data_IF_357015423216
#
_entry.id   IF_357015423216
#
_cell.length_a   1.000
_cell.length_b   1.000
_cell.length_c   1.000
_cell.angle_alpha   90.00
_cell.angle_beta   90.00
_cell.angle_gamma   90.00
#
_symmetry.space_group_name_H-M   'P 1'
#
loop_
_entity.id
_entity.type
_entity.pdbx_description
1 polymer ?
#
# COMPACT_ATOMS: atom_id res chain seq x y z
N UNK A 1 12.98 -32.46 -6.12
CA UNK A 1 13.67 -30.71 -6.26
C UNK A 1 12.51 -30.10 -6.59
N UNK A 2 12.36 -28.65 -5.52
CA UNK A 2 11.86 -27.78 -6.11
C UNK A 2 11.91 -26.57 -7.00
N UNK A 3 11.29 -26.18 -8.27
CA UNK A 3 12.00 -25.69 -9.33
C UNK A 3 12.33 -24.30 -8.44
N UNK A 4 13.35 -24.00 -8.76
CA UNK A 4 14.03 -22.30 -8.39
C UNK A 4 12.51 -21.27 -8.71
N UNK A 5 12.64 -20.19 -8.09
CA UNK A 5 11.28 -19.54 -8.67
C UNK A 5 11.91 -18.66 -9.34
N UNK A 6 11.63 -18.65 -10.99
CA UNK A 6 11.72 -17.75 -11.89
C UNK A 6 12.08 -16.41 -11.96
N UNK A 7 12.74 -16.02 -11.44
CA UNK A 7 12.65 -14.08 -11.38
C UNK A 7 12.04 -13.59 -12.15
N UNK A 8 11.08 -14.06 -13.23
CA UNK A 8 10.19 -13.18 -14.43
C UNK A 8 9.22 -12.98 -13.95
N UNK A 9 9.18 -14.08 -13.09
CA UNK A 9 7.76 -14.76 -12.48
C UNK A 9 7.56 -13.59 -10.89
N UNK A 10 8.39 -13.40 -10.67
CA UNK A 10 8.48 -12.22 -9.34
C UNK A 10 7.21 -11.32 -9.23
N UNK A 11 7.10 -10.47 -10.04
CA UNK A 11 6.26 -9.72 -10.51
C UNK A 11 4.61 -9.83 -10.04
N UNK A 12 4.29 -11.27 -10.60
CA UNK A 12 2.71 -11.94 -10.73
C UNK A 12 2.82 -12.55 -9.41
N UNK A 13 4.16 -13.15 -9.06
CA UNK A 13 3.82 -13.23 -7.36
C UNK A 13 3.36 -12.66 -6.29
N UNK A 14 4.47 -11.30 -6.50
CA UNK A 14 4.08 -10.26 -5.14
C UNK A 14 2.64 -9.86 -6.00
N UNK A 15 2.29 -9.82 -6.56
CA UNK A 15 0.61 -9.17 -6.97
C UNK A 15 -0.50 -9.83 -6.08
N UNK A 16 -0.05 -11.62 -6.53
CA UNK A 16 -0.81 -12.56 -6.12
C UNK A 16 -1.18 -12.45 -4.45
N UNK A 17 -0.16 -12.33 -3.99
CA UNK A 17 0.27 -12.54 -2.58
C UNK A 17 -0.35 -11.12 -2.32
N UNK A 18 -0.15 -9.99 -2.59
CA UNK A 18 -0.98 -9.30 -2.14
C UNK A 18 -2.36 -8.85 -1.87
N UNK A 19 -3.17 -9.38 -3.21
CA UNK A 19 -4.41 -9.68 -3.26
C UNK A 19 -4.91 -10.54 -2.06
N UNK A 20 -4.07 -11.97 -1.91
CA UNK A 20 -4.55 -12.97 -0.93
C UNK A 20 -4.14 -12.12 0.45
N UNK A 21 -3.03 -11.39 0.80
CA UNK A 21 -3.45 -10.34 1.97
C UNK A 21 -4.90 -9.75 2.35
N UNK A 22 -4.93 -9.02 1.17
CA UNK A 22 -6.29 -8.42 1.17
C UNK A 22 -7.55 -8.57 1.63
N UNK A 23 -7.86 -9.99 1.58
CA UNK A 23 -8.56 -10.94 1.99
C UNK A 23 -8.52 -10.65 3.58
N UNK A 24 -7.62 -10.53 4.36
CA UNK A 24 -7.60 -10.19 5.77
C UNK A 24 -7.80 -8.66 6.18
N UNK A 25 -8.41 -7.95 5.24
CA UNK A 25 -8.58 -6.29 5.53
C UNK A 25 -10.52 -6.35 5.27
N UNK A 26 -10.54 -4.96 6.08
CA UNK A 26 -11.98 -4.72 6.10
C UNK A 26 -12.44 -4.21 4.91
N UNK A 27 -13.96 -4.37 4.30
CA UNK A 27 -14.17 -4.75 2.91
C UNK A 27 -13.93 -3.58 2.52
N UNK A 28 -13.97 -2.20 3.47
CA UNK A 28 -13.58 -0.60 2.17
C UNK A 28 -13.01 -0.64 2.27
N UNK A 29 -11.86 -1.06 3.09
CA UNK A 29 -10.45 -0.91 2.41
C UNK A 29 -9.43 -2.48 1.52
N UNK A 30 -10.37 -3.06 1.77
CA UNK A 30 -9.77 -4.69 0.69
C UNK A 30 -10.58 -3.83 -1.12
N UNK A 31 -11.48 -3.18 -1.20
CA UNK A 31 -12.12 -3.08 -2.34
C UNK A 31 -11.52 -1.69 -2.63
N UNK A 32 -10.70 -0.74 -1.86
CA UNK A 32 -10.36 0.07 -2.04
C UNK A 32 -8.80 -0.15 -2.81
N UNK A 33 -7.59 -1.30 -1.85
CA UNK A 33 -6.86 -1.64 -2.03
C UNK A 33 -6.83 -2.20 -3.49
N UNK A 34 -7.88 -3.20 -3.40
CA UNK A 34 -7.29 -4.59 -4.62
C UNK A 34 -7.65 -3.33 -6.33
N UNK A 35 -8.85 -2.50 -6.39
CA UNK A 35 -8.36 -1.63 -7.30
C UNK A 35 -6.93 -0.93 -7.13
N UNK A 36 -6.74 -0.46 -6.59
CA UNK A 36 -5.31 0.06 -6.67
C UNK A 36 -4.54 -0.68 -7.20
N UNK A 37 -4.17 -1.69 -6.50
CA UNK A 37 -3.09 -2.84 -6.72
C UNK A 37 -3.26 -3.21 -8.35
N UNK A 38 -4.51 -3.58 -8.74
CA UNK A 38 -4.48 -4.10 -10.16
C UNK A 38 -4.11 -2.54 -10.71
N UNK A 39 -4.52 -1.67 -10.59
CA UNK A 39 -4.02 -0.06 -11.82
C UNK A 39 -2.56 0.06 -11.41
N UNK A 40 -2.02 -0.01 -10.60
CA UNK A 40 -0.63 -0.32 -10.23
C UNK A 40 0.34 -0.74 -10.99
N UNK A 41 -0.10 -1.98 -10.88
CA UNK A 41 0.58 -3.02 -11.67
C UNK A 41 0.24 -3.06 -13.34
N UNK A 42 -0.78 -2.73 -13.29
CA UNK A 42 -0.98 -2.46 -14.79
C UNK A 42 -0.15 -1.06 -15.47
N UNK A 43 -0.33 -0.05 -14.90
CA UNK A 43 0.77 0.71 -15.35
C UNK A 43 2.20 0.60 -15.17
N UNK A 44 2.55 -0.23 -14.36
CA UNK A 44 4.00 -0.61 -14.04
C UNK A 44 4.57 -2.07 -15.20
N UNK A 45 3.51 -1.99 -15.66
CA UNK A 45 3.93 -3.32 -16.96
C UNK A 45 5.13 -3.25 -18.36
N UNK A 46 5.07 -1.16 -18.44
CA UNK A 46 6.16 -0.94 -19.76
C UNK A 46 6.92 -0.07 -18.91
N UNK A 47 6.63 -0.04 -17.83
CA UNK A 47 8.36 0.96 -16.74
C UNK A 47 9.34 0.51 -17.57
N UNK A 48 10.23 1.39 -17.34
CA UNK A 48 11.99 1.40 -17.70
C UNK A 48 12.21 0.47 -16.25
N UNK A 49 13.12 -0.46 -16.70
CA UNK A 49 14.11 -1.56 -15.50
C UNK A 49 14.33 -1.02 -13.86
N UNK A 50 14.65 0.37 -13.96
CA UNK A 50 14.66 1.52 -12.94
C UNK A 50 13.50 1.37 -12.27
N UNK A 51 12.29 2.09 -13.05
CA UNK A 51 11.48 2.15 -12.30
C UNK A 51 11.00 0.74 -11.60
N UNK A 52 11.14 -0.06 -12.67
CA UNK A 52 10.32 -1.49 -12.35
C UNK A 52 10.91 -1.95 -11.22
N UNK A 53 12.38 -1.70 -10.47
CA UNK A 53 12.99 -2.17 -9.42
C UNK A 53 12.49 -1.46 -8.56
N UNK A 54 12.28 -0.11 -8.81
CA UNK A 54 12.30 0.43 -7.41
C UNK A 54 10.37 0.44 -6.90
N UNK A 55 9.76 0.04 -8.01
CA UNK A 55 8.19 -0.52 -7.78
C UNK A 55 8.27 -1.57 -6.79
N UNK A 56 8.70 -2.57 -7.43
CA UNK A 56 9.04 -3.88 -6.83
C UNK A 56 9.33 -4.04 -5.54
N UNK A 57 10.17 -2.97 -5.02
CA UNK A 57 10.69 -3.16 -3.95
C UNK A 57 9.71 -2.54 -2.78
N UNK A 58 9.01 -1.15 -2.99
CA UNK A 58 8.74 -0.53 -2.40
C UNK A 58 6.97 -2.09 -2.54
N UNK A 59 6.50 -2.35 -3.55
CA UNK A 59 5.59 -3.13 -3.17
C UNK A 59 6.03 -4.68 -2.55
N UNK A 60 7.04 -4.91 -2.57
CA UNK A 60 7.81 -6.13 -1.39
C UNK A 60 7.53 -5.76 0.33
N UNK A 61 7.99 -4.21 0.22
CA UNK A 61 7.82 -3.69 1.86
C UNK A 61 6.52 -3.65 1.87
N UNK A 62 5.49 -2.90 1.39
CA UNK A 62 4.26 -2.88 1.50
C UNK A 62 3.49 -4.36 1.88
N UNK A 63 3.89 -5.43 0.92
CA UNK A 63 3.62 -6.95 1.03
C UNK A 63 3.99 -7.40 2.58
N UNK A 64 5.20 -7.25 3.13
CA UNK A 64 6.00 -7.28 4.02
C UNK A 64 5.35 -6.74 5.75
N UNK A 65 4.84 -5.29 5.58
CA UNK A 65 4.14 -5.06 6.38
C UNK A 65 2.83 -5.79 6.68
N UNK A 66 2.13 -5.19 5.47
CA UNK A 66 0.42 -6.76 5.42
C UNK A 66 1.08 -7.60 6.33
N UNK A 67 2.08 -8.18 5.77
CA UNK A 67 2.05 -10.17 6.29
C UNK A 67 1.90 -9.90 7.93
N UNK A 68 2.70 -9.15 8.13
CA UNK A 68 3.02 -8.91 9.77
C UNK A 68 1.43 -8.41 10.99
N UNK A 69 0.82 -7.84 9.73
CA UNK A 69 -0.46 -6.66 10.29
C UNK A 69 -1.65 -8.04 10.11
N UNK A 70 -1.78 -8.51 9.36
CA UNK A 70 -2.42 -9.67 8.92
C UNK A 70 -2.41 -10.93 9.14
N UNK A 71 -3.37 -12.14 9.45
CA UNK A 71 -3.50 -13.11 9.87
C UNK A 71 -4.07 -13.81 8.55
N UNK A 72 -4.86 -14.94 8.15
CA UNK A 72 -5.63 -15.58 6.90
C UNK A 72 -7.14 -15.62 7.27
N UNK A 73 -7.34 -15.31 8.70
CA UNK A 73 -8.43 -15.07 9.54
C UNK A 73 -9.25 -13.42 9.39
N UNK A 74 -8.05 -12.76 9.23
CA UNK A 74 -8.16 -11.40 9.59
C UNK A 74 -7.26 -10.64 9.82
N UNK A 75 -7.20 -8.91 10.90
CA UNK A 75 -6.13 -8.73 11.39
C UNK A 75 -5.56 -9.34 12.47
N UNK A 76 -4.42 -9.13 12.24
CA UNK A 76 -3.86 -10.00 13.54
C UNK A 76 -3.57 -8.77 14.77
N UNK A 77 -4.01 -7.39 13.97
CA UNK A 77 -3.74 -6.51 15.59
C UNK A 77 -5.18 -5.72 15.60
N UNK A 78 -5.43 -4.67 16.25
CA UNK A 78 -6.48 -3.71 16.15
C UNK A 78 -6.20 -3.37 15.29
N UNK A 79 -5.40 -2.71 14.83
CA UNK A 79 -4.76 -1.34 13.59
C UNK A 79 -4.37 -2.27 12.52
N UNK A 80 -4.45 -1.38 11.37
CA UNK A 80 -3.47 -1.35 10.34
C UNK A 80 -3.16 -0.27 9.91
N UNK A 81 -1.80 -0.50 9.17
CA UNK A 81 -0.97 0.71 8.60
C UNK A 81 0.16 1.13 9.67
N UNK A 82 0.67 1.65 9.27
CA UNK A 82 1.88 2.17 10.64
C UNK A 82 2.18 3.66 10.51
N UNK A 83 2.46 4.36 11.57
CA UNK A 83 2.47 5.92 11.53
C UNK A 83 3.12 6.57 10.13
N UNK A 84 2.99 7.78 9.53
CA UNK A 84 3.75 7.99 8.34
C UNK A 84 4.91 8.71 8.99
N UNK A 85 5.92 8.63 8.07
CA UNK A 85 7.64 8.98 8.81
C UNK A 85 7.67 10.45 8.48
N UNK A 86 7.80 11.29 9.93
CA UNK A 86 7.93 12.83 9.73
C UNK A 86 8.86 13.26 8.87
N UNK A 87 10.24 12.45 8.17
CA UNK A 87 11.03 12.59 7.01
C UNK A 87 10.16 12.71 5.53
N UNK A 88 8.73 12.25 5.45
CA UNK A 88 8.09 12.29 4.42
C UNK A 88 7.53 13.51 4.67
N UNK A 89 7.49 14.42 5.66
CA UNK A 89 6.65 15.66 5.56
C UNK A 89 7.34 16.18 4.67
N UNK A 90 8.64 16.59 4.76
CA UNK A 90 10.12 17.33 4.46
C UNK A 90 10.08 17.33 2.70
N UNK A 91 9.39 15.82 2.37
CA UNK A 91 9.36 15.54 1.08
C UNK A 91 7.85 15.96 0.14
N UNK A 92 6.86 16.34 0.97
CA UNK A 92 5.77 17.02 0.04
C UNK A 92 5.61 18.24 -0.03
N UNK A 93 4.77 18.56 -1.02
CA UNK A 93 5.06 20.18 -1.54
C UNK A 93 3.43 20.63 -1.07
N UNK A 94 3.23 21.64 -1.10
CA UNK A 94 2.14 22.11 0.00
C UNK A 94 0.91 21.82 -0.28
N UNK A 95 0.67 21.49 -1.58
CA UNK A 95 -0.94 20.80 -1.92
C UNK A 95 -0.90 19.97 -1.30
N UNK A 96 -0.09 18.70 -1.78
CA UNK A 96 0.15 17.50 -0.61
C UNK A 96 0.08 17.71 0.87
N UNK A 97 0.74 18.33 1.53
CA UNK A 97 0.34 18.29 2.92
C UNK A 97 -0.88 18.99 3.20
N UNK A 98 -1.42 19.86 2.14
CA UNK A 98 -2.64 20.53 2.36
C UNK A 98 -3.90 19.62 2.15
N UNK A 99 -3.91 18.51 1.20
CA UNK A 99 -4.96 17.31 0.79
C UNK A 99 -4.38 16.59 2.29
N UNK A 100 -3.51 16.17 2.49
CA UNK A 100 -3.30 15.15 3.75
C UNK A 100 -3.87 15.88 5.36
N UNK A 101 -4.01 17.18 5.13
CA UNK A 101 -4.58 17.63 6.73
C UNK A 101 -5.97 17.80 6.43
N UNK A 102 -6.40 17.94 4.91
CA UNK A 102 -7.97 17.90 4.68
C UNK A 102 -8.12 16.71 5.06
N UNK A 103 -8.06 15.74 4.91
CA UNK A 103 -7.68 13.96 4.59
C UNK A 103 -8.03 13.61 6.55
N UNK A 104 -6.82 14.39 7.23
CA UNK A 104 -6.83 13.87 8.74
C UNK A 104 -8.56 14.84 9.68
N UNK A 105 -8.36 15.81 8.90
CA UNK A 105 -9.40 16.66 9.49
C UNK A 105 -10.77 15.92 8.97
N UNK A 106 -11.17 15.48 8.09
CA UNK A 106 -12.45 14.85 7.60
C UNK A 106 -12.79 13.47 8.31
N UNK A 107 -11.64 12.77 8.29
CA UNK A 107 -11.58 11.32 9.53
C UNK A 107 -11.48 11.50 10.77
N UNK A 108 -11.07 12.56 11.39
CA UNK A 108 -11.33 12.56 12.79
C UNK A 108 -12.33 13.30 13.50
N UNK A 109 -13.51 13.94 12.42
CA UNK A 109 -14.30 14.89 12.25
C UNK A 109 -14.03 16.15 12.98
N UNK A 110 -13.09 17.01 13.02
CA UNK A 110 -12.52 18.03 13.32
C UNK A 110 -13.43 18.74 12.88
N UNK A 111 -14.53 19.92 13.63
CA UNK A 111 -14.96 20.86 13.03
C UNK A 111 -14.20 22.00 12.73
N UNK A 112 -13.98 22.56 11.43
CA UNK A 112 -13.25 23.64 11.46
C UNK A 112 -13.58 25.09 12.35
N UNK A 113 -12.59 25.12 13.47
CA UNK A 113 -12.81 26.65 13.91
C UNK A 113 -12.26 26.67 12.98
N UNK A 114 -13.33 27.86 12.33
CA UNK A 114 -13.17 28.85 11.24
C UNK A 114 -13.21 30.48 12.28
N UNK A 115 -11.59 30.54 12.14
CA UNK A 115 -11.40 31.89 12.52
C UNK A 115 -11.44 32.71 11.28
#
# INVERSE_FOLDING_TARGET
>A
MASLPNPAKFPLILYKRILRLHYGLPPDFKQLGDVYVKDEFRRHKEASKEHTLVFLRSWTEYTMMLSKQLTGKGLAKKEIGTNLNPELFSKMDNDKLHQLYELKVAALNLEEDKL
#
